data_IF_284575089863
#
_entry.id   IF_284575089863
#
_cell.length_a   1.000
_cell.length_b   1.000
_cell.length_c   1.000
_cell.angle_alpha   90.00
_cell.angle_beta   90.00
_cell.angle_gamma   90.00
#
_symmetry.space_group_name_H-M   'P 1'
#
loop_
_entity.id
_entity.type
_entity.pdbx_description
1 polymer ?
#
# COMPACT_ATOMS: atom_id res chain seq x y z
N UNK A 1 0.84 -36.76 -33.50
CA UNK A 1 1.62 -35.98 -32.21
C UNK A 1 2.37 -34.98 -32.83
N UNK A 2 2.16 -33.84 -32.30
CA UNK A 2 2.64 -32.82 -32.13
C UNK A 2 1.20 -31.25 -32.08
N UNK A 3 1.07 -30.70 -31.05
CA UNK A 3 1.04 -30.55 -29.80
C UNK A 3 -0.15 -29.11 -29.25
N UNK A 4 -1.01 -29.75 -28.47
CA UNK A 4 -2.03 -28.25 -28.05
C UNK A 4 -1.13 -27.24 -27.36
N UNK A 5 -1.10 -26.09 -27.50
CA UNK A 5 -0.78 -25.02 -27.35
C UNK A 5 -2.11 -24.28 -26.68
N UNK A 6 -2.18 -24.52 -25.77
CA UNK A 6 -3.06 -24.39 -24.67
C UNK A 6 -2.17 -24.10 -23.95
N UNK A 7 -2.30 -21.77 -23.61
CA UNK A 7 -0.59 -21.20 -22.80
C UNK A 7 -1.29 -19.61 -23.12
N UNK A 8 -2.09 -19.17 -22.88
CA UNK A 8 -2.31 -17.64 -22.33
C UNK A 8 -2.74 -17.87 -21.03
N UNK A 9 -2.26 -18.37 -19.96
CA UNK A 9 -2.90 -18.08 -18.00
C UNK A 9 -2.30 -16.55 -18.49
N UNK A 10 -3.43 -15.91 -18.19
CA UNK A 10 -3.26 -14.32 -18.10
C UNK A 10 -3.51 -14.03 -17.12
N UNK A 11 -2.46 -14.61 -16.35
CA UNK A 11 -2.39 -14.61 -14.73
C UNK A 11 -1.58 -13.47 -14.14
N UNK A 12 -1.31 -12.39 -14.77
CA UNK A 12 -0.88 -11.06 -14.33
C UNK A 12 -0.96 -9.71 -14.22
N UNK A 13 -2.79 -9.40 -14.16
CA UNK A 13 -2.63 -8.11 -13.48
C UNK A 13 -2.58 -8.31 -12.25
N UNK A 14 -1.38 -8.21 -11.62
CA UNK A 14 -1.14 -8.04 -10.27
C UNK A 14 -2.45 -6.29 -9.76
N UNK A 15 -3.17 -6.52 -9.43
CA UNK A 15 -3.70 -5.06 -8.63
C UNK A 15 -3.06 -4.10 -8.17
N UNK A 16 -2.83 -3.06 -8.61
CA UNK A 16 -1.74 -2.11 -7.97
C UNK A 16 -2.02 -1.46 -6.49
N UNK A 17 -2.10 -3.02 -5.66
CA UNK A 17 -2.75 -2.06 -4.27
C UNK A 17 -1.51 -2.14 -3.39
N UNK A 18 -0.97 -0.89 -3.80
CA UNK A 18 -0.02 -0.63 -2.61
C UNK A 18 -0.35 -0.38 -1.38
N UNK A 19 -1.02 -1.41 -0.58
CA UNK A 19 -1.05 -1.82 0.30
C UNK A 19 0.03 -2.79 1.51
N UNK A 20 1.33 -1.72 1.65
CA UNK A 20 2.08 -2.11 2.93
C UNK A 20 1.39 -2.35 4.41
N UNK A 21 1.81 -3.46 5.01
CA UNK A 21 1.64 -3.57 6.36
C UNK A 21 3.21 -3.68 7.06
N UNK A 22 2.93 -2.54 7.97
CA UNK A 22 3.84 -2.49 9.11
C UNK A 22 3.44 -2.74 10.52
N UNK A 23 3.97 -4.42 11.05
CA UNK A 23 4.02 -4.99 11.62
C UNK A 23 4.31 -3.86 13.38
N UNK A 24 3.87 -3.60 14.76
CA UNK A 24 3.79 -3.75 15.72
C UNK A 24 4.39 -2.03 15.78
N UNK A 25 4.09 -1.06 14.63
CA UNK A 25 4.75 -0.16 14.73
C UNK A 25 3.84 0.87 14.90
N UNK A 26 2.53 0.83 15.28
CA UNK A 26 1.53 1.41 16.06
C UNK A 26 2.10 2.19 17.68
N UNK A 27 2.04 4.07 17.13
CA UNK A 27 2.37 4.73 18.39
C UNK A 27 1.64 4.43 19.62
N UNK A 28 0.37 4.04 19.70
CA UNK A 28 -0.63 4.31 20.42
C UNK A 28 -0.61 2.69 21.47
N UNK A 29 -0.93 1.88 19.78
CA UNK A 29 -1.11 0.41 20.71
C UNK A 29 -0.11 -0.35 21.21
N UNK A 30 1.26 -0.08 19.82
CA UNK A 30 1.88 -1.80 19.32
C UNK A 30 1.43 -2.20 18.19
N UNK A 31 0.21 -1.84 17.39
CA UNK A 31 -0.25 -2.72 17.07
C UNK A 31 -0.24 -2.40 15.20
N UNK A 32 -0.67 -3.11 14.36
CA UNK A 32 -0.45 -3.46 13.08
C UNK A 32 -0.95 -2.20 12.13
N UNK A 33 0.03 -1.55 11.24
CA UNK A 33 -0.62 -0.39 10.70
C UNK A 33 -0.35 -0.76 9.40
N UNK A 34 -1.32 -0.37 8.25
CA UNK A 34 -2.08 -0.79 6.85
C UNK A 34 -1.49 1.08 6.19
N UNK A 35 -0.47 0.98 5.20
CA UNK A 35 -0.36 2.33 4.34
C UNK A 35 -1.76 2.18 3.12
N UNK A 36 -2.11 2.99 3.43
CA UNK A 36 -3.04 3.58 2.51
C UNK A 36 -3.25 4.62 1.44
N UNK A 37 -3.90 4.96 0.53
CA UNK A 37 -4.91 6.14 -0.44
C UNK A 37 -5.41 6.75 -0.07
N UNK A 38 -6.02 7.63 -0.26
CA UNK A 38 -7.39 8.46 -0.50
C UNK A 38 -7.28 9.64 -1.57
N UNK A 39 -7.94 10.39 -1.69
CA UNK A 39 -8.25 11.60 -2.72
C UNK A 39 -6.89 12.53 -2.03
N UNK A 40 -6.59 12.49 -0.86
CA UNK A 40 -5.26 13.85 -0.67
C UNK A 40 -4.04 13.56 -1.05
N UNK A 41 -4.05 12.00 -0.60
CA UNK A 41 -2.12 11.10 -0.31
C UNK A 41 -2.34 9.92 0.39
N UNK A 42 -0.75 9.62 0.65
CA UNK A 42 -1.08 8.24 1.60
C UNK A 42 -0.96 8.60 2.76
N UNK A 43 -1.65 7.74 3.67
CA UNK A 43 -1.65 7.99 4.70
C UNK A 43 -1.42 6.65 5.44
N UNK A 44 -1.21 6.40 6.66
CA UNK A 44 -0.80 4.83 7.55
C UNK A 44 -2.06 4.92 8.67
N UNK A 45 -2.95 3.54 8.40
CA UNK A 45 -3.90 3.60 9.84
C UNK A 45 -3.63 2.07 10.54
N UNK A 46 -3.57 2.28 11.98
CA UNK A 46 -3.62 1.25 12.54
C UNK A 46 -4.80 0.74 12.35
N UNK A 47 -4.75 -0.94 12.43
CA UNK A 47 -5.61 -1.71 12.12
C UNK A 47 -6.53 -2.27 13.61
N UNK A 48 -5.76 -2.08 14.62
CA UNK A 48 -6.33 -2.46 15.36
C UNK A 48 -7.02 -1.32 16.72
N UNK A 49 -6.41 0.11 16.60
CA UNK A 49 -7.06 1.07 16.99
C UNK A 49 -7.36 2.59 16.53
N UNK A 50 -7.51 2.45 15.14
CA UNK A 50 -7.68 3.40 14.31
C UNK A 50 -6.78 4.58 14.13
N UNK A 51 -5.50 4.63 14.76
CA UNK A 51 -4.68 5.46 14.49
C UNK A 51 -4.51 6.00 13.25
N UNK A 52 -4.46 7.06 13.15
CA UNK A 52 -4.29 8.08 11.58
C UNK A 52 -2.99 8.68 11.34
N UNK A 53 -1.93 8.75 10.81
CA UNK A 53 -1.08 9.49 10.35
C UNK A 53 -0.81 9.93 9.15
N UNK A 54 -0.90 10.89 8.46
CA UNK A 54 -0.73 11.27 7.16
C UNK A 54 0.74 11.19 6.57
N UNK A 55 1.15 10.64 5.35
CA UNK A 55 2.29 10.84 4.57
C UNK A 55 2.54 12.17 4.29
N UNK A 56 2.60 13.02 4.67
CA UNK A 56 3.40 14.16 4.06
C UNK A 56 4.69 13.81 2.86
N UNK A 57 4.72 13.94 1.87
CA UNK A 57 5.45 13.68 1.35
C UNK A 57 6.67 15.15 0.61
N UNK A 58 7.60 15.36 1.17
CA UNK A 58 8.75 16.32 1.13
C UNK A 58 8.13 16.68 -0.42
N UNK A 59 7.65 18.07 -0.38
CA UNK A 59 7.47 18.37 -1.77
C UNK A 59 9.12 18.79 -1.90
N UNK A 60 9.66 18.14 -2.69
CA UNK A 60 11.25 18.74 -3.55
C UNK A 60 11.10 20.45 -3.64
N UNK A 61 11.46 20.92 -2.68
CA UNK A 61 11.23 22.49 -3.03
C UNK A 61 10.97 23.40 -4.45
N UNK A 62 10.10 23.77 -4.20
CA UNK A 62 9.86 25.01 -5.58
C UNK A 62 11.11 25.83 -4.90
N UNK A 63 12.33 25.72 -5.74
CA UNK A 63 13.52 26.85 -5.97
C UNK A 63 12.53 27.65 -6.83
N UNK A 64 12.70 29.07 -6.18
CA UNK A 64 12.25 30.08 -7.16
C UNK A 64 13.88 30.86 -7.83
#
# INVERSE_FOLDING_TARGET
>A
MVGRRMNQTSLAILPITDRSVLFKCCPRCRGDIVRNRDHFGYFLQCVQCGYLEDIVRPQRGYHE
#
